data_IF_507248901521
#
_entry.id   IF_507248901521
#
_cell.length_a   1.000
_cell.length_b   1.000
_cell.length_c   1.000
_cell.angle_alpha   90.00
_cell.angle_beta   90.00
_cell.angle_gamma   90.00
#
_symmetry.space_group_name_H-M   'P 1'
#
loop_
_entity.id
_entity.type
_entity.pdbx_description
1 polymer ?
#
# COMPACT_ATOMS: atom_id res chain seq x y z
N UNK A 1 -7.49 -10.26 23.05
CA UNK A 1 -7.35 -10.00 21.79
C UNK A 1 -8.29 -10.99 21.35
N UNK A 2 -8.95 -10.24 20.46
CA UNK A 2 -10.01 -10.68 19.47
C UNK A 2 -9.45 -11.05 18.16
N UNK A 3 -9.20 -12.24 17.94
CA UNK A 3 -8.40 -12.56 15.89
C UNK A 3 -9.96 -12.76 15.40
N UNK A 4 -10.24 -12.15 14.59
CA UNK A 4 -11.68 -12.73 13.89
C UNK A 4 -11.38 -13.90 12.72
N UNK A 5 -11.96 -14.87 12.67
CA UNK A 5 -11.77 -15.81 11.93
C UNK A 5 -11.60 -15.34 10.09
N UNK A 6 -10.53 -15.79 9.90
CA UNK A 6 -9.72 -15.84 8.49
C UNK A 6 -10.79 -16.61 7.86
N UNK A 7 -11.52 -15.91 6.96
CA UNK A 7 -12.95 -16.51 6.15
C UNK A 7 -12.21 -16.68 4.87
N UNK A 8 -12.23 -17.76 4.93
CA UNK A 8 -11.61 -18.99 4.31
C UNK A 8 -11.45 -18.55 2.96
N UNK A 9 -10.48 -17.83 2.67
CA UNK A 9 -10.16 -18.56 0.93
C UNK A 9 -10.54 -18.59 -0.14
N UNK A 10 -11.57 -17.32 -0.41
CA UNK A 10 -12.05 -17.20 -1.83
C UNK A 10 -10.79 -16.96 -2.84
N UNK A 11 -10.91 -17.39 -4.17
CA UNK A 11 -9.74 -17.01 -4.91
C UNK A 11 -7.89 -16.61 -4.53
N UNK A 12 -7.54 -17.52 -4.13
CA UNK A 12 -5.96 -17.15 -4.65
C UNK A 12 -5.73 -18.17 -5.26
N UNK A 13 -5.87 -18.38 -6.64
CA UNK A 13 -5.85 -18.95 -7.54
C UNK A 13 -5.37 -18.09 -8.79
N UNK A 14 -5.04 -17.24 -9.06
CA UNK A 14 -4.52 -16.51 -10.01
C UNK A 14 -2.89 -16.66 -10.07
N UNK A 15 -2.36 -17.50 -10.74
CA UNK A 15 -0.69 -17.30 -11.24
C UNK A 15 -0.24 -16.30 -11.34
N UNK A 16 -1.02 -15.36 -12.83
CA UNK A 16 -0.18 -14.12 -12.85
C UNK A 16 -0.22 -13.04 -11.78
N UNK A 17 -1.41 -13.27 -10.76
CA UNK A 17 -1.38 -11.83 -9.60
C UNK A 17 -0.58 -12.24 -9.29
N UNK A 18 -0.19 -13.38 -8.96
CA UNK A 18 0.32 -13.96 -7.46
C UNK A 18 2.07 -13.36 -7.92
N UNK A 19 2.24 -14.10 -9.19
CA UNK A 19 3.48 -13.04 -10.10
C UNK A 19 4.13 -11.89 -9.69
N UNK A 20 2.96 -11.21 -9.99
CA UNK A 20 2.82 -9.65 -10.03
C UNK A 20 3.17 -9.23 -8.59
N UNK A 21 2.34 -9.70 -7.31
CA UNK A 21 2.87 -9.08 -6.34
C UNK A 21 4.10 -9.86 -5.74
N UNK A 22 4.50 -10.80 -6.08
CA UNK A 22 6.31 -11.36 -5.75
C UNK A 22 7.22 -10.56 -6.06
N UNK A 23 7.06 -10.08 -7.70
CA UNK A 23 7.67 -8.93 -8.84
C UNK A 23 7.61 -7.83 -8.27
N UNK A 24 6.17 -6.75 -7.73
CA UNK A 24 6.15 -5.77 -7.26
C UNK A 24 7.18 -5.92 -5.79
N UNK A 25 7.05 -6.87 -4.94
CA UNK A 25 7.86 -6.82 -3.30
C UNK A 25 9.61 -6.57 -3.79
N UNK A 26 9.40 -7.85 -4.84
CA UNK A 26 11.11 -7.41 -5.18
C UNK A 26 11.40 -5.72 -6.11
N UNK A 27 10.36 -5.42 -6.80
CA UNK A 27 11.35 -3.82 -6.87
C UNK A 27 10.82 -2.92 -6.28
N UNK A 28 10.00 -2.75 -5.12
CA UNK A 28 10.50 -2.54 -4.11
C UNK A 28 11.22 -2.14 -3.30
N UNK A 29 11.85 -3.28 -3.05
CA UNK A 29 12.97 -3.79 -1.56
C UNK A 29 13.86 -2.86 -2.71
N UNK A 30 14.34 -3.40 -4.05
CA UNK A 30 15.16 -2.64 -5.00
C UNK A 30 15.26 -1.22 -5.07
N UNK A 31 14.36 -1.02 -5.08
CA UNK A 31 13.88 1.34 -4.90
C UNK A 31 14.33 1.28 -3.83
N UNK A 32 14.11 0.97 -2.53
CA UNK A 32 14.13 1.19 -1.30
C UNK A 32 15.79 1.20 -1.08
N UNK A 33 16.89 0.37 -1.43
CA UNK A 33 18.18 -0.33 -1.74
C UNK A 33 18.97 0.92 -2.74
N UNK A 34 17.99 1.41 -3.65
CA UNK A 34 18.99 2.08 -4.40
C UNK A 34 19.44 3.27 -3.98
N UNK A 35 20.50 3.91 -3.98
CA UNK A 35 21.03 5.49 -3.76
C UNK A 35 20.50 6.90 -3.76
N UNK A 36 18.98 6.54 -4.09
CA UNK A 36 18.05 7.81 -4.65
C UNK A 36 18.06 8.83 -3.39
N UNK A 37 17.98 10.02 -3.43
CA UNK A 37 17.50 11.28 -2.30
C UNK A 37 15.87 10.42 -2.10
N UNK A 38 15.67 10.52 -1.00
CA UNK A 38 14.24 10.73 0.15
C UNK A 38 13.43 11.86 -0.63
N UNK A 39 11.99 11.13 -1.13
CA UNK A 39 11.04 11.94 -1.12
C UNK A 39 10.95 13.68 -0.32
N UNK A 40 10.87 14.58 -0.65
CA UNK A 40 10.78 15.30 0.26
C UNK A 40 8.74 14.98 0.75
N UNK A 41 8.33 15.53 2.27
CA UNK A 41 7.35 15.24 2.73
C UNK A 41 6.47 15.89 2.08
N UNK A 42 5.99 17.16 1.44
CA UNK A 42 5.16 17.35 0.65
C UNK A 42 4.96 16.31 -0.88
N UNK A 43 5.80 16.50 -1.24
CA UNK A 43 5.79 15.05 -2.76
C UNK A 43 4.71 13.72 -2.30
N UNK A 44 5.27 13.40 -0.88
CA UNK A 44 5.02 12.08 0.31
C UNK A 44 3.41 12.33 -0.42
N UNK A 45 2.72 13.70 0.40
CA UNK A 45 1.44 13.57 0.89
C UNK A 45 0.61 13.96 -0.76
N UNK A 46 1.36 14.55 -1.80
CA UNK A 46 0.58 14.29 -2.63
C UNK A 46 0.93 13.19 -3.46
N UNK A 47 1.57 12.51 -3.67
CA UNK A 47 1.57 11.18 -3.87
C UNK A 47 0.25 9.94 -2.96
N UNK A 48 0.33 10.38 -1.74
CA UNK A 48 -0.25 9.62 -0.50
C UNK A 48 -2.36 10.55 -1.02
N UNK A 49 -1.83 11.47 -1.39
CA UNK A 49 -3.56 12.10 -1.54
C UNK A 49 -3.69 12.59 0.22
N UNK A 50 -2.93 12.82 1.04
CA UNK A 50 -3.41 12.86 2.29
C UNK A 50 -4.22 14.27 2.74
N UNK A 51 -4.53 14.80 2.36
CA UNK A 51 -5.29 16.27 1.76
C UNK A 51 -6.80 15.56 1.87
N UNK A 52 -7.11 15.17 0.72
CA UNK A 52 -8.68 13.94 0.12
C UNK A 52 -8.59 13.19 1.59
N UNK A 53 -7.90 12.32 2.08
CA UNK A 53 -8.33 11.48 3.17
C UNK A 53 -8.83 12.01 4.91
N UNK A 54 -8.50 13.56 4.65
CA UNK A 54 -8.15 14.35 6.22
C UNK A 54 -10.09 15.35 5.77
N UNK A 55 -10.20 15.51 4.66
CA UNK A 55 -11.72 16.20 4.46
C UNK A 55 -13.20 14.88 4.93
N UNK A 56 -12.57 13.64 4.18
CA UNK A 56 -14.05 12.69 5.04
C UNK A 56 -14.22 12.23 6.59
N UNK A 57 -13.07 13.00 7.38
CA UNK A 57 -13.19 12.81 8.34
C UNK A 57 -13.81 13.85 9.46
N UNK A 58 -13.69 14.88 8.62
CA UNK A 58 -14.36 16.22 9.52
C UNK A 58 -16.01 16.40 9.27
N UNK A 59 -16.87 15.81 8.87
CA UNK A 59 -18.31 15.46 8.25
C UNK A 59 -18.92 14.79 9.53
N UNK A 60 -18.09 14.68 10.96
CA UNK A 60 -19.23 14.09 11.85
C UNK A 60 -18.71 14.71 13.16
N UNK A 61 -19.58 16.20 13.73
CA UNK A 61 -19.13 16.65 15.05
C UNK A 61 -20.58 17.32 15.04
#
# INVERSE_FOLDING_TARGET
>A
MYVAPAQSRGAVQDHVALAEIELCGDLIIAASAADEERLSADRIDEVLRVGDLRGEGEGER
#
